data_IF_215237638538
#
_entry.id   IF_215237638538
#
_cell.length_a   1.000
_cell.length_b   1.000
_cell.length_c   1.000
_cell.angle_alpha   90.00
_cell.angle_beta   90.00
_cell.angle_gamma   90.00
#
_symmetry.space_group_name_H-M   'P 1'
#
loop_
_entity.id
_entity.type
_entity.pdbx_description
1 polymer ?
#
# COMPACT_ATOMS: atom_id res chain seq x y z
N UNK A 1 -26.34 23.07 40.38
CA UNK A 1 -25.59 24.07 39.13
C UNK A 1 -24.85 22.54 38.80
N UNK A 2 -24.78 21.89 37.92
CA UNK A 2 -24.14 20.84 37.34
C UNK A 2 -23.59 20.87 36.16
N UNK A 3 -21.92 21.51 36.34
CA UNK A 3 -21.52 21.71 34.90
C UNK A 3 -21.21 20.74 34.09
N UNK A 4 -22.12 20.79 32.79
CA UNK A 4 -22.18 19.58 31.50
C UNK A 4 -21.05 20.28 31.10
N UNK A 5 -19.84 19.73 31.09
CA UNK A 5 -18.44 19.80 30.14
C UNK A 5 -19.21 18.78 28.97
N UNK A 6 -19.28 19.42 28.23
CA UNK A 6 -19.29 19.21 26.63
C UNK A 6 -17.95 19.09 25.66
N UNK A 7 -17.29 17.99 25.90
CA UNK A 7 -16.38 17.67 25.50
C UNK A 7 -16.20 17.58 23.88
N UNK A 8 -16.14 18.73 23.20
CA UNK A 8 -15.76 19.10 21.94
C UNK A 8 -14.40 18.80 21.50
N UNK A 9 -14.08 18.27 20.65
CA UNK A 9 -12.84 17.99 19.85
C UNK A 9 -11.69 17.14 20.56
N UNK A 10 -12.26 15.72 19.44
CA UNK A 10 -10.69 15.14 19.24
C UNK A 10 -10.26 14.98 18.61
N UNK A 11 -8.51 15.70 18.69
CA UNK A 11 -8.10 16.33 17.88
C UNK A 11 -7.26 15.24 17.07
N UNK A 12 -7.34 14.69 15.72
CA UNK A 12 -7.17 13.83 14.60
C UNK A 12 -5.88 13.29 14.97
N UNK A 13 -5.49 12.17 15.53
CA UNK A 13 -4.38 11.25 15.13
C UNK A 13 -4.54 11.08 13.88
N UNK A 14 -3.27 12.35 12.88
CA UNK A 14 -2.40 11.70 11.78
C UNK A 14 -1.68 10.63 11.84
N UNK A 15 -2.11 9.49 11.94
CA UNK A 15 -1.77 8.10 11.79
C UNK A 15 -0.59 8.28 10.23
N UNK A 16 0.42 8.20 10.21
CA UNK A 16 1.14 8.18 8.95
C UNK A 16 0.48 7.03 8.18
N UNK A 17 0.43 7.43 6.95
CA UNK A 17 0.08 6.09 5.99
C UNK A 17 1.14 5.71 5.17
N UNK A 18 1.28 4.84 5.85
CA UNK A 18 2.88 3.64 5.36
C UNK A 18 2.29 2.88 4.09
N UNK A 19 3.21 3.13 3.28
CA UNK A 19 2.82 2.42 1.81
C UNK A 19 4.40 1.80 1.25
N UNK A 20 4.32 0.21 0.94
CA UNK A 20 5.58 -0.24 0.88
C UNK A 20 5.25 -0.49 -0.67
N UNK A 21 6.45 -0.26 -1.21
CA UNK A 21 6.28 -0.59 -2.83
C UNK A 21 7.81 -1.82 -3.30
N UNK A 22 7.15 -3.06 -3.36
CA UNK A 22 8.54 -3.50 -4.30
C UNK A 22 8.66 -3.02 -5.75
N UNK A 23 9.70 -3.06 -5.91
CA UNK A 23 10.40 -2.66 -7.51
C UNK A 23 11.15 -3.90 -8.04
N UNK A 24 10.81 -4.42 -9.29
CA UNK A 24 11.47 -5.71 -9.84
C UNK A 24 11.36 -6.87 -9.31
N UNK A 25 12.24 -7.67 -9.70
CA UNK A 25 12.38 -9.12 -8.68
C UNK A 25 12.51 -8.94 -8.06
N UNK A 26 13.56 -8.51 -7.43
CA UNK A 26 14.18 -8.84 -5.83
C UNK A 26 13.40 -7.76 -4.90
N UNK A 27 12.78 -6.86 -6.00
CA UNK A 27 12.04 -5.63 -4.60
C UNK A 27 10.61 -6.60 -4.45
N UNK A 28 9.78 -7.59 -5.41
CA UNK A 28 8.62 -8.45 -5.20
C UNK A 28 9.12 -9.48 -4.14
N UNK A 29 10.43 -10.22 -4.24
CA UNK A 29 9.86 -10.88 -3.32
C UNK A 29 10.32 -10.43 -1.79
N UNK A 30 10.91 -8.99 -1.68
CA UNK A 30 10.71 -8.19 -0.55
C UNK A 30 9.86 -8.63 0.06
N UNK A 31 8.92 -7.74 -0.93
CA UNK A 31 7.20 -7.22 -0.50
C UNK A 31 6.59 -8.47 0.04
N UNK A 32 6.94 -9.75 -0.81
CA UNK A 32 6.49 -10.55 -0.71
C UNK A 32 6.58 -11.27 0.98
N UNK A 33 7.69 -11.19 1.38
CA UNK A 33 7.90 -11.67 2.71
C UNK A 33 7.37 -10.53 3.69
N UNK A 34 7.33 -9.22 3.49
CA UNK A 34 7.00 -8.07 4.46
C UNK A 34 5.19 -8.54 4.52
N UNK A 35 4.73 -8.89 3.43
CA UNK A 35 3.40 -9.24 3.48
C UNK A 35 3.16 -10.42 4.51
N UNK A 36 3.77 -11.29 4.52
CA UNK A 36 3.70 -12.74 5.22
C UNK A 36 3.34 -11.76 6.68
N UNK A 37 4.12 -10.67 7.35
CA UNK A 37 4.17 -10.61 8.59
C UNK A 37 2.94 -10.21 8.96
N UNK A 38 2.24 -9.75 8.06
CA UNK A 38 0.66 -9.22 8.44
C UNK A 38 0.41 -7.90 9.02
N UNK A 39 1.68 -6.96 8.88
CA UNK A 39 1.34 -5.68 9.16
C UNK A 39 0.37 -5.20 8.91
N UNK A 40 -0.92 -4.76 10.01
CA UNK A 40 -1.69 -3.15 9.64
C UNK A 40 -1.56 -2.54 9.69
N UNK A 41 -2.31 -1.77 8.85
CA UNK A 41 -2.13 -0.28 8.16
C UNK A 41 -1.02 -0.38 7.17
N UNK A 42 -0.66 -1.00 6.68
CA UNK A 42 0.13 -1.31 4.89
C UNK A 42 -0.26 -1.18 4.31
N UNK A 43 -0.10 -0.30 3.21
CA UNK A 43 -0.54 -0.07 1.99
C UNK A 43 0.94 -1.02 1.03
N UNK A 44 0.73 -2.22 0.58
CA UNK A 44 1.70 -2.75 0.00
C UNK A 44 1.80 -2.82 -1.55
N UNK A 45 2.58 -2.54 -2.55
CA UNK A 45 2.61 -2.36 -3.85
C UNK A 45 3.54 -2.68 -4.67
N UNK A 46 3.16 -3.38 -5.95
CA UNK A 46 4.33 -4.08 -6.65
C UNK A 46 4.59 -3.23 -7.95
N UNK A 47 5.28 -3.52 -7.94
CA UNK A 47 5.78 -2.58 -9.36
C UNK A 47 6.82 -2.82 -9.89
N UNK A 48 6.70 -3.29 -11.82
CA UNK A 48 7.25 -4.10 -12.71
C UNK A 48 7.23 -3.89 -13.90
N UNK A 49 8.00 -4.23 -14.70
CA UNK A 49 8.32 -3.73 -16.37
C UNK A 49 7.75 -4.79 -16.30
N UNK A 50 7.77 -5.86 -16.71
CA UNK A 50 7.14 -7.52 -17.17
C UNK A 50 5.99 -7.74 -16.14
N UNK A 51 4.74 -7.39 -17.56
CA UNK A 51 3.42 -7.95 -16.73
C UNK A 51 3.18 -9.48 -16.21
N UNK A 52 3.67 -10.17 -16.44
CA UNK A 52 3.65 -11.52 -16.41
C UNK A 52 4.51 -11.74 -15.12
N UNK A 53 5.57 -11.28 -14.18
CA UNK A 53 6.16 -11.11 -12.78
C UNK A 53 5.29 -10.30 -12.09
N UNK A 54 4.48 -9.26 -12.50
CA UNK A 54 3.47 -8.18 -11.95
C UNK A 54 2.32 -8.78 -11.49
N UNK A 55 1.89 -10.16 -12.10
CA UNK A 55 0.77 -10.38 -11.78
C UNK A 55 0.85 -11.96 -11.06
N UNK A 56 1.84 -12.26 -11.06
CA UNK A 56 2.51 -13.35 -9.67
C UNK A 56 2.53 -12.84 -7.93
N UNK A 57 2.43 -11.59 -8.38
CA UNK A 57 2.64 -10.96 -6.78
C UNK A 57 1.09 -10.84 -5.82
N UNK A 58 1.55 -11.28 -4.73
CA UNK A 58 0.40 -11.12 -3.94
C UNK A 58 -0.02 -9.98 -3.55
N UNK A 59 0.60 -8.58 -3.82
CA UNK A 59 0.08 -7.33 -3.23
C UNK A 59 -1.00 -6.69 -3.89
N UNK A 60 -1.57 -5.95 -2.93
CA UNK A 60 -3.02 -5.58 -3.45
C UNK A 60 -3.28 -4.70 -4.57
N UNK A 61 -2.21 -3.79 -4.91
CA UNK A 61 -2.28 -2.51 -6.08
C UNK A 61 -0.73 -3.08 -6.52
N UNK A 62 -1.06 -3.25 -8.22
CA UNK A 62 -0.10 -3.47 -8.75
C UNK A 62 0.20 -2.52 -10.33
N UNK A 63 1.67 -2.09 -10.33
CA UNK A 63 1.96 -1.06 -11.49
C UNK A 63 2.83 -1.60 -12.34
N UNK A 64 1.91 -1.21 -13.35
CA UNK A 64 3.11 -1.84 -14.84
C UNK A 64 3.80 -0.72 -15.21
N UNK A 65 4.79 -0.65 -14.93
CA UNK A 65 6.15 0.58 -15.59
C UNK A 65 6.63 0.08 -16.83
N UNK A 66 5.85 1.16 -17.77
CA UNK A 66 6.13 0.98 -18.72
C UNK A 66 6.46 2.24 -19.39
N UNK A 67 7.02 2.86 -20.33
CA UNK A 67 7.97 4.56 -21.15
C UNK A 67 6.41 5.12 -21.10
N UNK A 68 5.49 4.35 -21.26
CA UNK A 68 3.78 5.32 -21.36
C UNK A 68 3.37 5.96 -19.96
N UNK A 69 2.20 6.67 -19.69
CA UNK A 69 1.94 7.39 -18.59
C UNK A 69 0.91 5.97 -17.75
N UNK A 70 1.34 5.96 -16.61
CA UNK A 70 1.39 5.13 -16.02
C UNK A 70 0.04 3.96 -16.08
N UNK A 71 -0.10 3.14 -16.19
CA UNK A 71 -0.80 1.78 -16.75
C UNK A 71 -1.24 1.13 -15.32
N UNK A 72 -1.93 2.18 -14.32
CA UNK A 72 -2.64 1.36 -13.23
C UNK A 72 -3.36 -0.06 -13.69
N UNK A 73 -2.92 -0.94 -13.10
CA UNK A 73 -3.64 -2.33 -13.50
C UNK A 73 -4.31 -2.62 -12.16
N UNK A 74 -4.82 -1.58 -11.99
CA UNK A 74 -6.25 -1.56 -10.80
C UNK A 74 -7.20 -2.13 -11.74
N UNK A 75 -7.66 -3.42 -11.22
CA UNK A 75 -9.43 -3.68 -11.87
C UNK A 75 -9.39 -4.92 -12.79
N UNK A 76 -9.10 -6.16 -12.91
CA UNK A 76 -9.23 -7.14 -12.99
C UNK A 76 -9.87 -7.93 -12.02
#
# INVERSE_FOLDING_TARGET
>A
MLCRVSSGKLHLKKYAVIKVIGIGTAGGTILENIMQDQIDGIDYIAANTVPQVLNLSSAPTKILLKGGVGSVLSRL
#
